data_IF_080620591355
#
_entry.id   IF_080620591355
#
_cell.length_a   1.000
_cell.length_b   1.000
_cell.length_c   1.000
_cell.angle_alpha   90.00
_cell.angle_beta   90.00
_cell.angle_gamma   90.00
#
_symmetry.space_group_name_H-M   'P 1'
#
loop_
_entity.id
_entity.type
_entity.pdbx_description
1 polymer ?
#
# COMPACT_ATOMS: atom_id res chain seq x y z
N UNK A 1 -68.50 12.27 -50.39
CA UNK A 1 -67.64 13.03 -49.04
C UNK A 1 -67.19 11.77 -48.80
N UNK A 2 -65.64 11.82 -48.34
CA UNK A 2 -64.78 10.70 -47.70
C UNK A 2 -64.16 11.28 -46.43
N UNK A 3 -64.87 11.49 -45.38
CA UNK A 3 -64.09 11.75 -44.11
C UNK A 3 -62.54 11.34 -43.67
N UNK A 4 -62.00 12.14 -43.65
CA UNK A 4 -60.59 11.88 -43.19
C UNK A 4 -60.41 11.27 -41.55
N UNK A 5 -59.83 10.66 -41.25
CA UNK A 5 -59.52 10.83 -39.55
C UNK A 5 -58.37 10.77 -39.30
N UNK A 6 -57.87 11.96 -37.97
CA UNK A 6 -56.58 12.10 -38.31
C UNK A 6 -56.37 11.26 -36.78
N UNK A 7 -55.61 10.42 -36.88
CA UNK A 7 -54.26 9.55 -35.63
C UNK A 7 -53.66 10.33 -34.62
N UNK A 8 -53.64 11.02 -34.04
CA UNK A 8 -52.81 11.34 -33.13
C UNK A 8 -52.09 10.68 -32.40
N UNK A 9 -51.04 10.72 -33.07
CA UNK A 9 -49.85 9.58 -31.98
C UNK A 9 -49.29 10.54 -31.08
N UNK A 10 -49.38 10.19 -30.03
CA UNK A 10 -48.78 10.75 -28.72
C UNK A 10 -47.19 9.85 -28.08
N UNK A 11 -46.09 11.16 -28.86
CA UNK A 11 -45.28 10.16 -28.45
C UNK A 11 -44.90 10.15 -27.15
N UNK A 12 -45.02 9.51 -26.34
CA UNK A 12 -44.31 9.24 -24.24
C UNK A 12 -42.93 9.30 -24.78
N UNK A 13 -41.95 10.69 -24.59
CA UNK A 13 -40.70 10.58 -24.43
C UNK A 13 -40.21 10.25 -22.63
N UNK A 14 -39.92 8.75 -22.45
CA UNK A 14 -39.92 8.54 -21.21
C UNK A 14 -38.44 8.60 -21.05
N UNK A 15 -38.17 9.96 -19.92
CA UNK A 15 -36.79 10.90 -20.13
C UNK A 15 -36.26 9.67 -18.86
N UNK A 16 -35.51 8.97 -18.94
CA UNK A 16 -34.45 8.03 -17.90
C UNK A 16 -33.82 9.35 -17.10
N UNK A 17 -34.17 9.99 -16.04
CA UNK A 17 -33.07 10.55 -15.48
C UNK A 17 -32.45 9.78 -14.70
N UNK A 18 -31.39 9.60 -15.16
CA UNK A 18 -29.97 9.06 -14.99
C UNK A 18 -29.94 9.70 -14.14
N UNK A 19 -29.99 10.11 -12.37
CA UNK A 19 -29.32 10.66 -11.13
C UNK A 19 -28.02 9.87 -11.21
N UNK A 20 -27.01 10.61 -11.79
CA UNK A 20 -25.67 10.22 -11.41
C UNK A 20 -25.39 10.79 -10.17
N UNK A 21 -25.89 10.39 -8.86
CA UNK A 21 -25.07 10.81 -7.80
C UNK A 21 -23.75 10.87 -7.80
N UNK A 22 -23.02 12.07 -8.08
CA UNK A 22 -21.71 12.02 -7.66
C UNK A 22 -21.48 11.63 -6.38
N UNK A 23 -21.07 10.54 -6.01
CA UNK A 23 -20.50 10.59 -4.63
C UNK A 23 -19.16 11.25 -4.64
N UNK A 24 -19.35 12.19 -3.89
CA UNK A 24 -17.80 13.06 -3.63
C UNK A 24 -17.31 12.37 -2.69
N UNK A 25 -16.29 11.58 -3.67
CA UNK A 25 -15.23 10.45 -3.00
C UNK A 25 -14.27 10.90 -2.20
N UNK A 26 -15.02 11.74 -0.83
CA UNK A 26 -13.69 12.36 -0.42
C UNK A 26 -12.54 11.35 0.01
N UNK A 27 -11.43 12.01 -0.41
CA UNK A 27 -10.19 11.39 -0.31
C UNK A 27 -9.81 11.02 1.53
N UNK A 28 -9.20 10.21 1.78
CA UNK A 28 -8.72 10.02 3.21
C UNK A 28 -7.10 10.63 3.12
N UNK A 29 -6.47 11.52 2.68
CA UNK A 29 -4.83 11.27 2.61
C UNK A 29 -4.34 11.62 4.14
N UNK A 30 -3.30 11.57 3.94
CA UNK A 30 -2.71 11.73 5.67
C UNK A 30 -1.58 12.77 5.49
N UNK A 31 -1.79 13.58 5.80
CA UNK A 31 -0.45 14.80 5.39
C UNK A 31 0.45 15.24 6.90
N UNK A 32 1.43 14.31 7.05
CA UNK A 32 2.68 14.39 8.24
C UNK A 32 3.15 15.88 7.78
N UNK A 33 3.70 16.49 8.92
CA UNK A 33 4.32 17.82 8.63
C UNK A 33 5.66 17.56 9.30
N UNK A 34 6.40 16.66 9.67
CA UNK A 34 7.34 16.28 10.11
C UNK A 34 7.63 14.61 10.34
N UNK A 35 9.34 14.00 10.68
CA UNK A 35 9.60 12.74 10.72
C UNK A 35 8.90 12.27 12.47
N UNK A 36 8.61 12.93 13.06
CA UNK A 36 8.55 13.07 14.37
C UNK A 36 7.02 12.61 14.28
N UNK A 37 6.30 13.43 13.02
CA UNK A 37 4.44 12.66 13.05
C UNK A 37 4.64 11.59 12.78
N UNK A 38 6.04 11.12 11.65
CA UNK A 38 5.41 9.88 11.42
C UNK A 38 5.98 8.94 12.45
N UNK A 39 6.53 8.73 13.53
CA UNK A 39 7.11 8.65 14.20
C UNK A 39 6.02 8.23 14.98
N UNK A 40 5.23 9.16 15.15
CA UNK A 40 3.58 9.27 16.55
C UNK A 40 2.77 8.38 15.38
N UNK A 41 2.92 8.42 14.36
CA UNK A 41 1.71 7.92 13.61
C UNK A 41 2.18 6.29 13.57
N UNK A 42 3.09 6.07 13.65
CA UNK A 42 3.42 4.29 13.87
C UNK A 42 3.69 3.81 15.11
N UNK A 43 3.57 4.89 16.01
CA UNK A 43 3.70 4.38 17.28
C UNK A 43 2.64 3.75 18.25
N UNK A 44 2.95 2.64 18.85
CA UNK A 44 1.59 1.61 19.17
C UNK A 44 1.26 2.81 20.52
N UNK A 45 -0.14 2.84 20.22
CA UNK A 45 -1.22 3.44 21.76
C UNK A 45 -2.12 2.56 21.94
N UNK A 46 -2.29 2.57 23.03
CA UNK A 46 -3.65 1.49 23.22
C UNK A 46 -5.04 1.93 23.24
N UNK A 47 -5.88 1.65 22.37
CA UNK A 47 -7.23 2.06 22.26
C UNK A 47 -7.18 2.97 21.18
N UNK A 48 -5.73 3.33 19.92
CA UNK A 48 -5.33 3.72 18.72
C UNK A 48 -6.54 2.57 17.30
N UNK A 49 -7.44 3.51 16.67
CA UNK A 49 -7.81 2.27 15.60
C UNK A 49 -6.60 1.40 14.41
N UNK A 50 -6.91 0.71 14.64
CA UNK A 50 -6.20 -0.45 13.27
C UNK A 50 -5.97 0.56 11.61
N UNK A 51 -4.88 0.39 10.91
CA UNK A 51 -4.90 1.09 9.91
C UNK A 51 -4.16 -0.20 8.62
N UNK A 52 -4.92 0.51 7.52
CA UNK A 52 -4.85 -0.69 6.65
C UNK A 52 -3.69 0.01 5.42
N UNK A 53 -2.69 -1.13 5.31
CA UNK A 53 -1.55 -0.87 4.93
C UNK A 53 -1.97 -1.82 3.35
N UNK A 54 -2.39 -0.95 2.12
CA UNK A 54 -2.30 -1.13 1.06
C UNK A 54 -1.40 -2.30 0.31
N UNK A 55 -1.56 -3.30 0.08
CA UNK A 55 -0.14 -3.62 -0.11
C UNK A 55 -0.39 -3.83 -2.48
N UNK A 56 0.85 -3.33 -2.69
CA UNK A 56 0.74 -2.88 -3.77
C UNK A 56 -0.28 -1.67 -4.46
N UNK A 57 -0.55 -0.95 -3.17
CA UNK A 57 -1.68 -0.09 -3.44
C UNK A 57 -3.16 -0.52 -2.92
N UNK A 58 -3.18 -1.97 -2.83
CA UNK A 58 -4.91 -2.84 -2.92
C UNK A 58 -5.09 -3.08 -4.71
N UNK A 59 -4.53 -3.50 -5.32
CA UNK A 59 -5.03 -3.93 -6.61
C UNK A 59 -6.51 -4.51 -6.75
N UNK A 60 -6.98 -4.32 -7.64
CA UNK A 60 -8.35 -4.45 -8.07
C UNK A 60 -8.94 -4.70 -9.22
N UNK A 61 -9.87 -5.45 -10.08
CA UNK A 61 -10.66 -5.20 -11.40
C UNK A 61 -10.29 -3.37 -12.01
N UNK A 62 -9.46 -3.33 -12.58
CA UNK A 62 -9.28 -2.09 -13.41
C UNK A 62 -8.40 -1.23 -12.73
N UNK A 63 -7.95 -1.60 -11.58
CA UNK A 63 -6.50 -1.12 -10.82
C UNK A 63 -5.70 -2.26 -10.86
N UNK A 64 -4.71 -1.81 -11.40
CA UNK A 64 -3.10 -3.08 -11.35
C UNK A 64 -2.65 -2.15 -10.17
N UNK A 65 -1.75 -3.12 -9.46
CA UNK A 65 -0.50 -2.79 -8.70
C UNK A 65 0.58 -2.18 -9.27
N UNK A 66 1.20 -1.08 -7.88
CA UNK A 66 2.31 -0.62 -8.21
C UNK A 66 1.45 0.64 -9.37
N UNK A 67 0.15 1.18 -9.35
CA UNK A 67 -0.32 2.47 -9.91
C UNK A 67 -0.44 3.56 -9.26
N UNK A 68 0.23 5.02 -9.50
CA UNK A 68 -0.46 5.92 -8.32
C UNK A 68 -2.14 6.20 -8.60
N UNK A 69 -2.85 5.65 -9.31
CA UNK A 69 -4.43 5.35 -9.69
C UNK A 69 -4.95 4.43 -8.75
N UNK A 70 -3.99 3.32 -8.42
CA UNK A 70 -4.37 2.67 -7.35
C UNK A 70 -4.42 2.63 -6.37
N UNK A 71 -3.69 3.41 -5.69
CA UNK A 71 -3.32 4.10 -4.58
C UNK A 71 -3.70 5.50 -4.23
N UNK A 72 -4.45 6.26 -5.28
CA UNK A 72 -5.45 7.10 -4.96
C UNK A 72 -7.01 6.23 -4.67
N UNK A 73 -7.29 5.22 -5.61
CA UNK A 73 -8.52 4.65 -5.49
C UNK A 73 -8.64 3.83 -3.83
N UNK A 74 -7.09 3.04 -3.31
CA UNK A 74 -7.02 3.11 -1.86
C UNK A 74 -8.06 3.69 -1.24
N UNK A 75 -6.97 5.36 -1.15
CA UNK A 75 -7.72 6.23 -0.45
C UNK A 75 -8.65 7.05 -0.15
N UNK A 76 -9.48 6.12 -0.68
CA UNK A 76 -11.33 6.58 -1.02
C UNK A 76 -11.78 5.25 0.25
N UNK A 77 -11.03 4.55 0.37
CA UNK A 77 -11.62 3.99 1.60
C UNK A 77 -11.49 3.84 2.81
N UNK A 78 -9.85 4.14 2.96
CA UNK A 78 -9.65 4.48 3.99
C UNK A 78 -8.16 5.72 4.55
N UNK A 79 -7.62 5.96 5.22
CA UNK A 79 -6.22 6.33 5.56
C UNK A 79 -5.47 5.35 5.55
N UNK A 80 -4.66 5.23 4.63
CA UNK A 80 -4.21 3.88 4.03
C UNK A 80 -2.30 4.31 4.36
N UNK A 81 -1.49 3.17 4.85
CA UNK A 81 0.10 3.26 3.97
C UNK A 81 -0.22 2.40 3.11
N UNK A 82 0.15 2.88 1.58
CA UNK A 82 0.32 2.22 0.66
C UNK A 82 2.02 1.64 0.39
N UNK A 83 1.85 0.47 0.66
CA UNK A 83 2.93 -0.51 -0.04
C UNK A 83 3.17 -0.48 -1.14
N UNK A 84 4.58 -0.37 -1.86
CA UNK A 84 4.94 -0.30 -3.12
C UNK A 84 5.90 -1.10 -3.03
N UNK A 85 6.45 -1.51 -4.32
CA UNK A 85 7.54 -2.13 -4.84
C UNK A 85 8.83 -1.60 -5.71
N UNK A 86 9.70 -1.54 -5.36
CA UNK A 86 10.86 -0.56 -6.24
C UNK A 86 11.88 -1.39 -6.88
N UNK A 87 12.06 -1.17 -8.32
CA UNK A 87 12.50 -2.06 -8.85
C UNK A 87 13.48 -1.20 -9.95
N UNK A 88 14.59 -1.13 -10.61
CA UNK A 88 15.77 -0.67 -11.29
C UNK A 88 16.15 -1.31 -12.81
N UNK A 89 16.00 -0.19 -13.51
CA UNK A 89 15.99 -0.53 -14.87
C UNK A 89 17.12 -0.57 -15.67
N UNK A 90 17.53 -1.05 -16.67
CA UNK A 90 18.88 -0.99 -17.34
C UNK A 90 19.95 0.32 -17.21
N UNK A 91 19.19 0.95 -17.08
CA UNK A 91 19.71 2.51 -17.26
C UNK A 91 19.77 3.28 -16.13
N UNK A 92 19.54 2.57 -14.86
CA UNK A 92 19.71 2.89 -13.91
C UNK A 92 18.12 3.81 -12.95
N UNK A 93 17.02 3.99 -14.00
CA UNK A 93 16.09 4.65 -13.43
C UNK A 93 15.35 3.68 -12.44
N UNK A 94 14.94 4.05 -11.24
CA UNK A 94 14.02 3.51 -10.15
C UNK A 94 12.47 3.68 -10.40
N UNK A 95 12.03 2.65 -10.57
CA UNK A 95 10.36 2.48 -11.08
C UNK A 95 9.93 1.32 -10.27
N UNK A 96 8.64 1.76 -10.10
CA UNK A 96 7.58 0.70 -9.55
C UNK A 96 7.14 -0.33 -10.00
N UNK A 97 7.72 -1.77 -9.97
CA UNK A 97 7.21 -3.04 -10.84
C UNK A 97 7.92 -3.80 -9.53
N UNK A 98 6.82 -4.95 -8.83
CA UNK A 98 7.41 -5.79 -8.05
C UNK A 98 7.89 -7.00 -8.94
N UNK A 99 7.94 -7.95 -9.77
CA UNK A 99 8.46 -8.79 -10.50
C UNK A 99 9.90 -8.60 -11.12
N UNK A 100 10.56 -9.48 -11.32
CA UNK A 100 12.01 -9.09 -12.10
C UNK A 100 11.47 -8.95 -13.74
N UNK A 101 10.63 -9.42 -13.90
CA UNK A 101 9.78 -9.66 -15.47
C UNK A 101 8.36 -8.01 -15.70
N UNK A 102 8.25 -7.72 -17.18
CA UNK A 102 7.49 -6.86 -17.29
C UNK A 102 6.02 -8.02 -17.82
N UNK A 103 5.91 -9.40 -18.42
CA UNK A 103 5.05 -10.08 -18.84
C UNK A 103 3.66 -10.07 -17.95
N UNK A 104 3.80 -10.56 -16.44
CA UNK A 104 2.22 -10.55 -15.82
C UNK A 104 2.04 -9.11 -15.83
N UNK A 105 2.26 -8.14 -15.46
CA UNK A 105 1.55 -6.80 -15.02
C UNK A 105 1.64 -5.30 -16.33
N UNK A 106 2.39 -5.74 -17.25
CA UNK A 106 2.26 -4.71 -18.64
C UNK A 106 2.01 -5.59 -19.94
N UNK A 107 2.26 -4.02 -20.51
CA UNK A 107 2.09 -4.94 -22.31
C UNK A 107 3.34 -5.12 -22.66
N UNK A 108 4.28 -5.18 -22.08
CA UNK A 108 5.66 -5.62 -22.38
C UNK A 108 5.75 -7.06 -22.05
N UNK A 109 7.57 -7.53 -22.28
CA UNK A 109 8.07 -8.73 -22.07
C UNK A 109 9.02 -8.75 -21.38
N UNK A 110 9.98 -9.62 -20.94
CA UNK A 110 11.40 -9.69 -20.56
C UNK A 110 11.54 -9.07 -19.42
N UNK A 111 12.75 -8.74 -18.74
CA UNK A 111 13.53 -8.40 -17.76
C UNK A 111 13.44 -7.21 -17.34
N UNK A 112 12.81 -6.60 -16.36
CA UNK A 112 12.90 -4.90 -16.29
C UNK A 112 14.37 -4.79 -16.05
N UNK A 113 15.43 -5.34 -15.87
CA UNK A 113 16.50 -5.24 -15.04
C UNK A 113 17.74 -4.67 -16.62
N UNK A 114 16.89 -4.96 -17.91
CA UNK A 114 17.29 -5.33 -19.07
C UNK A 114 16.79 -4.55 -20.12
N UNK A 115 15.66 -3.94 -19.88
CA UNK A 115 14.66 -2.48 -20.57
C UNK A 115 15.48 -1.11 -20.13
N UNK A 116 15.43 -0.52 -21.12
CA UNK A 116 15.76 1.31 -20.20
C UNK A 116 14.72 1.88 -19.71
N UNK A 117 14.28 2.83 -19.15
CA UNK A 117 13.39 3.68 -19.32
C UNK A 117 12.64 4.04 -20.51
N UNK A 118 13.05 4.67 -21.47
CA UNK A 118 12.72 5.00 -22.72
C UNK A 118 11.78 4.20 -23.67
N UNK A 119 12.00 2.57 -22.60
CA UNK A 119 11.79 1.69 -23.21
C UNK A 119 9.76 1.59 -22.66
N UNK A 120 10.56 1.41 -21.18
CA UNK A 120 8.92 0.95 -19.90
C UNK A 120 8.72 2.17 -20.27
N UNK A 121 8.34 3.37 -20.39
CA UNK A 121 7.45 4.37 -20.47
C UNK A 121 6.56 4.33 -21.17
N UNK A 122 6.64 3.54 -22.23
CA UNK A 122 5.53 3.27 -23.53
C UNK A 122 4.57 2.38 -23.11
N UNK A 123 5.14 1.55 -21.84
CA UNK A 123 4.34 0.53 -21.93
C UNK A 123 2.83 0.91 -21.07
N UNK A 124 2.05 -0.04 -21.28
CA UNK A 124 0.78 0.14 -20.27
C UNK A 124 0.97 -0.98 -18.99
N UNK A 125 0.07 -0.50 -17.84
CA UNK A 125 -0.29 -2.00 -16.91
C UNK A 125 -1.18 -2.50 -17.19
N UNK A 126 -1.49 -3.93 -17.07
CA UNK A 126 -2.64 -4.86 -16.79
C UNK A 126 -2.95 -4.89 -15.28
N UNK A 127 -4.26 -5.16 -15.41
CA UNK A 127 -4.77 -5.45 -13.86
C UNK A 127 -4.57 -7.10 -13.87
N UNK A 128 -4.81 -7.33 -12.22
CA UNK A 128 -4.79 -9.03 -11.67
C UNK A 128 -5.57 -10.20 -12.46
N UNK A 129 -6.73 -9.50 -13.50
CA UNK A 129 -7.27 -10.29 -14.56
C UNK A 129 -6.55 -10.17 -16.13
N UNK A 130 -5.75 -9.70 -16.29
CA UNK A 130 -4.70 -9.32 -17.37
C UNK A 130 -5.59 -8.42 -18.78
N UNK A 131 -6.07 -7.38 -17.59
CA UNK A 131 -7.07 -6.53 -18.24
C UNK A 131 -6.01 -5.26 -19.12
N UNK A 132 -5.79 -4.60 -19.56
CA UNK A 132 -4.75 -3.62 -20.23
C UNK A 132 -5.36 -1.98 -19.51
N UNK A 133 -5.01 -1.40 -19.03
CA UNK A 133 -5.54 -0.18 -18.65
C UNK A 133 -4.71 0.90 -19.48
N UNK A 134 -5.52 1.87 -19.38
CA UNK A 134 -4.71 3.37 -20.07
C UNK A 134 -3.56 3.68 -18.57
N UNK A 135 -3.00 3.03 -17.65
CA UNK A 135 -2.30 3.66 -16.53
C UNK A 135 -0.96 3.16 -16.69
N UNK A 136 0.40 3.89 -16.40
CA UNK A 136 1.68 3.19 -16.79
C UNK A 136 2.53 3.46 -15.71
N UNK A 137 3.90 2.47 -16.16
CA UNK A 137 4.76 2.79 -14.87
C UNK A 137 5.29 3.75 -14.39
N UNK A 138 4.70 4.17 -13.26
CA UNK A 138 5.42 5.34 -12.36
C UNK A 138 6.91 4.89 -11.99
N UNK A 139 7.55 6.16 -12.21
CA UNK A 139 9.19 6.29 -11.37
C UNK A 139 8.49 6.24 -9.87
N UNK A 140 10.08 5.93 -9.07
CA UNK A 140 10.17 5.98 -7.51
C UNK A 140 9.83 7.26 -7.22
N UNK A 141 10.23 8.35 -8.07
CA UNK A 141 10.55 9.97 -7.76
C UNK A 141 9.03 10.52 -7.94
N UNK A 142 8.11 9.81 -9.29
CA UNK A 142 6.62 10.27 -9.14
C UNK A 142 5.86 9.82 -8.10
N UNK A 143 6.17 8.92 -7.68
CA UNK A 143 5.40 8.43 -5.95
C UNK A 143 6.11 9.10 -4.89
N UNK A 144 6.75 9.56 -4.82
CA UNK A 144 7.83 10.19 -3.31
C UNK A 144 6.66 11.42 -3.43
N UNK A 145 7.02 11.93 -4.92
CA UNK A 145 6.17 13.16 -4.93
C UNK A 145 4.96 13.27 -4.88
N UNK A 146 4.12 12.07 -4.95
CA UNK A 146 2.76 12.34 -5.04
C UNK A 146 2.27 11.69 -3.58
N UNK A 147 3.04 10.71 -3.06
CA UNK A 147 3.02 10.49 -1.82
C UNK A 147 3.20 11.38 -0.25
N UNK A 148 3.65 12.57 -0.91
CA UNK A 148 3.95 13.78 0.48
C UNK A 148 3.05 14.30 1.00
N UNK A 149 1.90 14.56 0.50
CA UNK A 149 0.64 15.04 1.31
C UNK A 149 -0.60 14.05 1.36
N UNK A 150 -0.12 13.03 1.29
CA UNK A 150 -1.39 11.73 0.49
C UNK A 150 -1.58 10.55 1.52
N UNK A 151 -0.32 10.00 1.80
CA UNK A 151 -0.28 8.51 2.55
C UNK A 151 1.34 8.44 2.82
N UNK A 152 1.36 7.61 3.81
CA UNK A 152 2.67 7.67 4.39
C UNK A 152 2.86 6.04 3.27
N UNK A 153 4.20 5.64 2.61
CA UNK A 153 4.40 4.82 1.87
C UNK A 153 5.39 3.89 2.92
N UNK A 154 5.02 2.39 1.97
CA UNK A 154 6.35 1.69 2.83
C UNK A 154 6.48 0.81 1.56
N UNK A 155 7.95 0.78 1.84
CA UNK A 155 8.88 0.91 0.19
C UNK A 155 9.60 -0.40 0.82
N UNK A 156 8.82 -1.14 -0.43
CA UNK A 156 9.90 -2.49 -0.38
C UNK A 156 10.65 -2.68 -1.95
N UNK A 157 12.25 -2.71 -1.77
CA UNK A 157 13.49 -2.33 -2.65
C UNK A 157 13.38 -3.67 -2.94
N UNK A 158 13.69 -3.88 -4.44
CA UNK A 158 14.31 -5.28 -5.01
C UNK A 158 15.76 -5.25 -5.19
N UNK A 159 15.98 -6.29 -5.36
CA UNK A 159 17.11 -6.87 -5.21
C UNK A 159 18.66 -6.21 -6.10
N UNK A 160 19.53 -6.00 -5.69
CA UNK A 160 20.79 -5.57 -6.80
C UNK A 160 20.45 -3.89 -6.24
N UNK A 161 19.18 -3.13 -5.88
CA UNK A 161 19.60 -1.43 -5.93
C UNK A 161 20.40 -1.24 -4.74
N UNK A 162 20.93 -0.13 -4.27
CA UNK A 162 21.67 0.36 -2.81
C UNK A 162 21.19 0.79 -2.36
N UNK A 163 20.99 0.76 -0.80
CA UNK A 163 19.97 1.06 -0.24
C UNK A 163 20.41 2.47 -0.11
N UNK A 164 21.76 3.77 -0.62
CA UNK A 164 22.35 4.70 -0.47
C UNK A 164 21.09 5.67 -1.55
N UNK A 165 21.02 4.85 -2.83
CA UNK A 165 20.36 5.31 -3.87
C UNK A 165 18.83 5.38 -3.46
N UNK A 166 18.27 4.68 -2.31
CA UNK A 166 16.96 4.50 -2.25
C UNK A 166 16.79 5.84 -1.41
N UNK A 167 17.68 5.70 -0.11
CA UNK A 167 17.87 7.20 0.51
C UNK A 167 18.24 8.79 0.24
N UNK A 168 18.67 8.93 -0.72
CA UNK A 168 19.53 9.67 -1.65
C UNK A 168 17.87 10.22 -2.38
N UNK A 169 17.41 9.53 -3.07
CA UNK A 169 16.03 9.76 -3.47
C UNK A 169 14.70 10.46 -2.81
N UNK A 170 14.70 9.66 -1.42
CA UNK A 170 14.06 10.40 -0.19
C UNK A 170 14.69 11.27 0.33
N UNK A 171 15.85 11.97 0.12
CA UNK A 171 16.46 13.19 0.47
C UNK A 171 15.78 14.38 -0.43
N UNK A 172 16.31 13.86 -1.34
CA UNK A 172 16.03 14.46 -2.74
C UNK A 172 14.77 15.16 -3.01
N UNK A 173 13.56 13.84 -2.74
CA UNK A 173 12.13 14.62 -2.70
C UNK A 173 11.47 14.85 -1.41
N UNK A 174 12.53 15.46 -0.06
CA UNK A 174 12.09 15.49 0.96
C UNK A 174 11.00 14.95 1.65
N UNK A 175 11.07 13.11 1.31
CA UNK A 175 9.83 12.38 1.13
C UNK A 175 10.08 11.61 2.71
N UNK A 176 10.72 12.23 3.88
CA UNK A 176 11.18 11.12 5.00
C UNK A 176 10.36 10.96 5.63
N UNK A 177 9.42 12.57 6.07
CA UNK A 177 8.49 12.32 6.98
C UNK A 177 7.14 11.54 6.76
N UNK A 178 7.05 10.78 5.07
CA UNK A 178 6.10 9.94 4.62
C UNK A 178 6.38 8.41 4.27
N UNK A 179 8.08 8.08 4.26
CA UNK A 179 8.35 7.19 3.74
C UNK A 179 9.20 6.20 4.90
N UNK A 180 8.43 4.77 5.48
CA UNK A 180 8.88 3.23 5.47
C UNK A 180 9.69 2.60 4.58
N UNK A 181 11.19 1.97 5.41
CA UNK A 181 11.72 1.22 4.06
C UNK A 181 11.63 -0.17 4.83
N UNK A 182 10.98 -1.19 3.78
CA UNK A 182 10.84 -2.82 4.43
C UNK A 182 12.38 -3.42 4.14
N UNK A 183 12.78 -3.78 5.41
CA UNK A 183 13.93 -4.99 5.37
C UNK A 183 13.54 -5.92 5.79
N UNK A 184 14.22 -7.23 4.81
CA UNK A 184 13.94 -8.77 5.11
C UNK A 184 14.68 -9.12 6.22
N UNK A 185 16.12 -8.33 6.54
CA UNK A 185 17.11 -9.31 7.49
C UNK A 185 17.66 -7.84 8.30
N UNK A 186 18.49 -8.11 9.53
CA UNK A 186 19.21 -7.73 10.63
C UNK A 186 19.94 -6.71 10.03
N UNK A 187 20.95 -6.92 9.15
CA UNK A 187 22.10 -6.69 8.84
C UNK A 187 21.85 -5.15 7.49
N UNK A 188 20.64 -5.27 7.14
CA UNK A 188 19.64 -4.11 6.29
C UNK A 188 19.33 -3.14 7.04
N UNK A 189 18.28 -3.55 8.37
CA UNK A 189 18.24 -2.90 9.60
C UNK A 189 19.13 -1.64 9.79
N UNK A 190 20.32 -2.13 9.90
CA UNK A 190 21.56 -1.51 11.04
C UNK A 190 22.08 -0.54 9.46
N UNK A 191 21.84 -1.22 8.40
CA UNK A 191 22.66 -0.69 7.42
C UNK A 191 21.50 0.86 6.64
N UNK A 192 20.29 0.56 6.56
CA UNK A 192 19.44 2.00 6.43
C UNK A 192 19.43 2.60 7.98
N UNK A 193 19.50 2.42 9.03
CA UNK A 193 19.87 2.91 10.31
C UNK A 193 21.22 3.91 10.13
N UNK A 194 22.43 3.66 9.91
CA UNK A 194 23.56 3.88 9.67
C UNK A 194 23.49 5.24 8.63
N UNK A 195 22.92 4.86 7.52
CA UNK A 195 22.58 5.47 6.25
C UNK A 195 21.90 7.31 6.83
N UNK A 196 20.68 6.97 7.26
CA UNK A 196 19.62 8.00 7.96
C UNK A 196 19.56 7.39 9.49
N UNK A 197 19.93 8.06 10.22
CA UNK A 197 19.05 7.61 11.91
C UNK A 197 17.53 8.02 11.72
N UNK A 198 17.48 8.99 10.56
CA UNK A 198 15.50 9.07 11.39
C UNK A 198 14.86 8.56 10.45
N UNK A 199 15.20 7.79 9.43
CA UNK A 199 14.08 7.02 8.66
C UNK A 199 13.17 6.18 9.57
N UNK A 200 12.29 6.36 9.44
CA UNK A 200 11.21 4.48 9.54
C UNK A 200 11.46 3.19 8.40
N UNK A 201 11.94 2.05 9.54
CA UNK A 201 11.63 0.95 8.78
C UNK A 201 10.79 0.35 9.49
N UNK A 202 10.53 -0.91 8.66
CA UNK A 202 9.47 -1.66 8.61
C UNK A 202 10.32 -3.05 8.31
N UNK A 203 10.82 -3.58 9.98
CA UNK A 203 11.81 -5.03 10.06
C UNK A 203 10.91 -6.15 10.47
N UNK A 204 11.01 -7.59 9.79
CA UNK A 204 10.51 -8.49 9.92
C UNK A 204 11.01 -9.21 11.19
N UNK A 205 10.12 -9.47 11.95
CA UNK A 205 9.92 -10.59 13.46
C UNK A 205 8.90 -11.07 13.51
N UNK A 206 8.57 -12.52 13.35
CA UNK A 206 7.12 -13.32 14.06
C UNK A 206 7.43 -14.32 14.81
N UNK A 207 8.96 -13.92 15.74
CA UNK A 207 8.80 -15.04 17.37
C UNK A 207 9.14 -13.99 18.34
N UNK A 208 8.97 -14.26 19.51
CA UNK A 208 9.26 -13.43 20.74
C UNK A 208 11.07 -13.32 20.66
N UNK A 209 11.54 -14.24 20.08
CA UNK A 209 13.43 -14.67 20.21
C UNK A 209 13.60 -13.25 19.17
N UNK A 210 13.15 -13.40 17.70
CA UNK A 210 13.43 -12.10 16.97
C UNK A 210 13.23 -11.00 16.75
N UNK A 211 11.81 -10.81 17.64
CA UNK A 211 11.94 -9.04 18.26
C UNK A 211 12.86 -8.99 19.27
N UNK A 212 13.22 -9.36 20.36
CA UNK A 212 14.64 -9.22 21.24
C UNK A 212 15.85 -9.06 20.48
N UNK A 213 16.11 -10.06 19.59
CA UNK A 213 17.05 -10.45 18.49
C UNK A 213 17.13 -8.30 17.94
N UNK A 214 15.65 -7.92 17.58
CA UNK A 214 15.96 -7.42 16.40
C UNK A 214 16.09 -5.70 17.44
N UNK A 215 15.31 -5.73 18.52
CA UNK A 215 15.82 -4.62 19.76
C UNK A 215 16.97 -4.84 19.85
N UNK A 216 17.83 -5.86 20.34
CA UNK A 216 19.03 -5.73 20.79
C UNK A 216 20.12 -5.20 19.78
N UNK A 217 19.58 -5.28 18.75
CA UNK A 217 20.87 -3.88 17.84
C UNK A 217 20.64 -2.26 17.40
N UNK A 218 19.18 -1.91 18.79
CA UNK A 218 19.69 -0.74 19.27
C UNK A 218 18.93 0.41 18.52
N UNK A 219 18.51 0.26 17.08
CA UNK A 219 17.29 1.26 16.58
C UNK A 219 16.74 1.50 17.43
N UNK A 220 16.25 2.98 17.61
CA UNK A 220 15.40 3.73 18.61
C UNK A 220 13.61 2.73 18.07
N UNK A 221 12.84 2.15 19.06
CA UNK A 221 11.37 1.83 18.76
C UNK A 221 10.47 2.51 18.00
N UNK A 222 11.06 3.91 18.19
CA UNK A 222 9.93 4.83 17.53
C UNK A 222 10.18 5.26 16.05
N UNK A 223 11.65 4.33 15.75
CA UNK A 223 11.68 4.16 14.41
C UNK A 223 11.21 3.30 13.30
N UNK A 224 10.55 2.03 14.17
CA UNK A 224 10.63 0.78 14.45
C UNK A 224 9.02 0.12 14.13
N UNK A 225 8.89 -0.43 12.72
CA UNK A 225 6.97 -0.64 12.76
C UNK A 225 7.72 -2.24 12.52
N UNK A 226 7.00 -2.98 13.34
CA UNK A 226 7.20 -4.58 12.96
C UNK A 226 6.06 -5.17 12.16
N UNK A 227 6.85 -6.10 10.68
CA UNK A 227 6.12 -6.67 10.46
C UNK A 227 6.38 -8.46 11.13
N UNK A 228 4.94 -9.15 11.04
CA UNK A 228 4.93 -10.22 12.14
C UNK A 228 4.41 -11.80 10.99
N UNK A 229 4.44 -11.33 9.80
CA UNK A 229 4.36 -12.41 9.00
C UNK A 229 2.84 -12.41 8.34
N UNK A 230 2.45 -13.41 7.60
CA UNK A 230 1.61 -13.83 7.04
C UNK A 230 0.47 -14.75 7.54
N UNK A 231 0.74 -15.25 8.78
CA UNK A 231 -0.07 -15.80 9.66
C UNK A 231 0.00 -15.21 10.58
N UNK A 232 -1.05 -15.27 11.87
CA UNK A 232 -0.69 -14.44 13.35
C UNK A 232 -0.14 -15.57 13.95
N UNK A 233 1.05 -14.24 14.43
CA UNK A 233 2.16 -14.84 15.38
C UNK A 233 1.70 -15.51 16.82
N UNK A 234 2.05 -16.11 17.83
CA UNK A 234 1.99 -16.46 18.85
C UNK A 234 1.63 -14.96 19.70
N UNK A 235 0.94 -14.66 20.67
CA UNK A 235 0.35 -13.65 21.43
C UNK A 235 1.14 -12.64 21.80
N UNK A 236 2.18 -13.18 22.72
CA UNK A 236 3.79 -12.90 23.16
C UNK A 236 4.16 -11.81 22.27
N UNK A 237 3.93 -12.36 21.08
CA UNK A 237 5.12 -11.48 19.84
C UNK A 237 4.14 -9.65 20.03
N UNK A 238 2.58 -9.97 20.27
CA UNK A 238 1.84 -8.53 19.90
C UNK A 238 2.13 -8.19 21.34
N UNK A 239 2.23 -8.18 22.58
CA UNK A 239 2.74 -8.14 24.05
C UNK A 239 3.77 -7.50 24.18
N UNK A 240 4.99 -8.36 23.56
CA UNK A 240 6.54 -7.72 23.66
C UNK A 240 6.38 -6.54 22.69
N UNK A 241 5.97 -6.26 21.54
CA UNK A 241 6.08 -5.08 20.35
C UNK A 241 5.18 -3.90 21.13
N UNK A 242 4.15 -4.28 21.70
CA UNK A 242 3.20 -3.27 22.31
C UNK A 242 4.28 -2.72 23.59
N UNK A 243 4.17 -3.41 24.28
CA UNK A 243 5.23 -2.85 25.68
C UNK A 243 6.53 -2.62 25.50
N UNK A 244 6.84 -2.07 24.14
CA UNK A 244 8.18 -1.38 23.30
C UNK A 244 7.75 0.07 22.32
N UNK A 245 6.20 -0.07 22.51
CA UNK A 245 5.76 1.31 22.01
C UNK A 245 5.71 0.81 20.06
N UNK A 246 5.52 -0.45 19.96
CA UNK A 246 5.79 -0.81 18.41
C UNK A 246 4.74 -1.48 17.65
N UNK A 247 4.32 -0.87 16.49
CA UNK A 247 3.17 -1.30 15.58
C UNK A 247 3.70 -2.52 15.12
N UNK A 248 2.54 -3.97 15.28
CA UNK A 248 2.62 -4.79 14.01
C UNK A 248 1.81 -5.20 13.23
N UNK A 249 3.06 -5.41 12.22
CA UNK A 249 2.10 -5.83 10.60
C UNK A 249 1.52 -6.79 10.36
N UNK A 250 0.35 -7.49 10.41
CA UNK A 250 -0.15 -8.97 10.01
C UNK A 250 0.23 -8.67 8.32
N UNK A 251 0.62 -9.22 7.56
CA UNK A 251 0.09 -9.36 6.69
C UNK A 251 -1.16 -10.72 6.72
N UNK A 252 -2.26 -9.90 5.33
CA UNK A 252 -3.50 -10.94 5.40
C UNK A 252 -3.41 -11.38 3.83
N UNK A 253 -2.47 -10.86 3.14
CA UNK A 253 -2.63 -11.19 1.66
C UNK A 253 -3.00 -12.98 1.37
N UNK A 254 -3.32 -12.90 0.61
CA UNK A 254 -4.09 -14.52 0.24
C UNK A 254 -4.53 -15.60 1.15
N UNK A 255 -4.60 -16.22 2.30
CA UNK A 255 -5.29 -17.12 3.29
C UNK A 255 -6.26 -16.28 3.92
N UNK A 256 -5.77 -15.23 4.83
CA UNK A 256 -6.10 -14.43 5.76
C UNK A 256 -7.18 -13.55 4.89
N UNK A 257 -6.76 -12.80 3.53
CA UNK A 257 -8.14 -12.34 2.51
C UNK A 257 -8.65 -13.05 2.38
N UNK A 258 -8.30 -14.29 1.77
CA UNK A 258 -9.31 -15.39 0.83
C UNK A 258 -10.29 -15.90 2.17
N UNK A 259 -10.30 -15.88 3.58
CA UNK A 259 -10.49 -16.22 4.38
C UNK A 259 -11.86 -15.07 5.06
N UNK A 260 -11.54 -14.01 4.98
CA UNK A 260 -12.74 -12.67 4.92
C UNK A 260 -13.28 -12.52 3.75
N UNK A 261 -13.00 -12.87 2.51
CA UNK A 261 -13.96 -12.92 1.33
C UNK A 261 -14.72 -13.45 1.64
N UNK A 262 -14.85 -14.77 1.83
CA UNK A 262 -15.52 -16.18 2.49
C UNK A 262 -16.55 -15.98 3.46
N UNK A 263 -16.07 -15.54 4.52
CA UNK A 263 -16.71 -15.17 5.98
C UNK A 263 -17.03 -13.87 6.68
N UNK A 264 -16.52 -12.86 5.62
CA UNK A 264 -17.00 -11.48 6.20
C UNK A 264 -15.78 -10.43 6.97
N UNK A 265 -16.02 -9.51 7.22
CA UNK A 265 -15.26 -8.56 8.22
C UNK A 265 -14.23 -9.45 9.37
N UNK A 266 -15.47 -10.18 10.07
CA UNK A 266 -15.67 -10.12 11.65
C UNK A 266 -13.98 -11.13 11.11
N UNK A 267 -12.95 -11.55 10.50
CA UNK A 267 -11.96 -11.96 10.26
C UNK A 267 -11.18 -11.32 10.58
N UNK A 268 -10.71 -10.23 9.89
CA UNK A 268 -10.17 -8.80 9.86
C UNK A 268 -10.56 -8.10 11.67
N UNK A 269 -11.50 -8.21 12.12
CA UNK A 269 -11.97 -7.99 13.21
C UNK A 269 -11.12 -8.52 14.59
N UNK A 270 -11.46 -9.60 14.12
CA UNK A 270 -10.60 -11.07 15.51
C UNK A 270 -8.90 -10.53 15.08
N UNK A 271 -8.27 -10.78 14.08
CA UNK A 271 -7.07 -10.51 13.73
C UNK A 271 -6.58 -8.93 14.78
N UNK A 272 -7.24 -7.66 14.62
CA UNK A 272 -7.34 -6.64 15.26
C UNK A 272 -7.53 -6.88 16.65
N UNK A 273 -8.38 -7.62 17.05
CA UNK A 273 -8.48 -7.83 18.39
C UNK A 273 -7.37 -8.67 18.92
N UNK A 274 -6.52 -9.66 18.22
CA UNK A 274 -5.63 -10.05 18.96
C UNK A 274 -4.90 -9.70 19.12
N UNK A 275 -4.32 -8.58 18.96
CA UNK A 275 -3.22 -7.04 18.80
C UNK A 275 -2.98 -7.16 17.32
N UNK A 276 -3.24 -7.38 16.54
CA UNK A 276 -2.82 -6.50 14.57
C UNK A 276 -3.01 -5.20 14.76
N UNK A 277 -2.16 -4.46 14.50
CA UNK A 277 -2.17 -2.73 14.40
C UNK A 277 -2.37 -1.95 12.44
N UNK A 278 -1.77 -3.05 12.12
CA UNK A 278 -1.86 -2.66 10.73
C UNK A 278 -2.21 -4.08 10.14
N UNK A 279 -3.41 -3.54 8.82
CA UNK A 279 -3.69 -5.23 8.10
C UNK A 279 -2.75 -4.81 7.04
N UNK A 280 -1.76 -5.52 6.51
CA UNK A 280 -1.26 -5.40 5.13
C UNK A 280 -2.03 -6.47 4.28
N UNK A 281 -2.73 -5.89 2.88
CA UNK A 281 -3.93 -6.62 2.50
C UNK A 281 -4.30 -6.33 0.82
N UNK A 282 -4.07 -6.78 0.34
CA UNK A 282 -5.07 -6.64 -1.02
C UNK A 282 -6.37 -6.65 -0.88
N UNK A 283 -7.11 -6.72 0.43
CA UNK A 283 -8.53 -6.73 -0.12
C UNK A 283 -8.66 -4.83 0.99
N UNK A 284 -8.50 -3.87 0.27
CA UNK A 284 -7.98 -2.52 1.23
C UNK A 284 -10.11 -2.02 1.54
N UNK A 285 -10.96 -2.31 0.45
CA UNK A 285 -12.47 -1.68 0.86
C UNK A 285 -13.03 -2.45 2.09
N UNK A 286 -12.72 -4.17 2.17
CA UNK A 286 -13.37 -4.96 3.08
C UNK A 286 -12.44 -4.71 4.62
N UNK A 287 -11.34 -4.41 4.55
CA UNK A 287 -10.39 -4.58 5.57
C UNK A 287 -10.74 -2.92 6.35
N UNK A 288 -10.77 -1.73 5.30
CA UNK A 288 -11.54 -0.48 5.96
C UNK A 288 -12.72 -0.77 6.35
N UNK A 289 -13.60 -1.32 6.05
CA UNK A 289 -15.20 -1.46 6.56
C UNK A 289 -14.88 -2.17 8.25
N UNK A 290 -14.32 -3.62 7.95
CA UNK A 290 -13.79 -3.94 8.93
C UNK A 290 -13.66 -2.81 10.49
N UNK A 291 -12.34 -2.17 10.08
CA UNK A 291 -11.70 -1.47 11.09
C UNK A 291 -13.14 -0.13 11.27
N UNK A 292 -13.80 0.23 10.83
CA UNK A 292 -14.69 1.45 10.31
C UNK A 292 -15.91 1.16 11.65
N UNK A 293 -15.99 -0.45 11.57
CA UNK A 293 -16.97 -1.02 12.23
C UNK A 293 -16.47 -1.14 13.71
N UNK A 294 -15.61 -1.06 14.17
CA UNK A 294 -14.46 -1.69 15.43
C UNK A 294 -14.78 0.05 16.44
N UNK A 295 -15.35 -0.10 17.46
CA UNK A 295 -15.08 1.06 18.94
C UNK A 295 -14.24 1.64 18.90
#
# INVERSE_FOLDING_TARGET
>A
MKTYAWILLTIFIFGCNQNTQSQNNKKHYVDLKTVADLQDYLAYKKGQKAIVSAHRGGPMPGYPENAIETFENALTYAPCIIELDVNKTADGKLILMHDDTLDRTTTGSGKVSEATWEQLQKLHLKDAEGTVTSFKIPTFEEVLNWGKTRAVMCIDIKKGIDPQEIVDMIHKTQAQKHSIIIVYNRPMLVKYHKIDPSLCISASASTVESVKETLALGVPSKNLIMFVGISEPQPEVYELLHQNGIKAILGTMHNLDNSALKKGEQVYQKLISNGADVLATDNVKLSASAISKMK
#
